data_IF_666258514316
#
_entry.id   IF_666258514316
#
_cell.length_a   1.000
_cell.length_b   1.000
_cell.length_c   1.000
_cell.angle_alpha   90.00
_cell.angle_beta   90.00
_cell.angle_gamma   90.00
#
_symmetry.space_group_name_H-M   'P 1'
#
loop_
_entity.id
_entity.type
_entity.pdbx_description
1 polymer ?
#
# COMPACT_ATOMS: atom_id res chain seq x y z
N UNK A 1 -9.56 18.49 1.80
CA UNK A 1 -8.49 17.61 1.32
C UNK A 1 -7.21 17.20 2.48
N UNK A 2 -6.63 15.96 2.84
CA UNK A 2 -6.00 15.54 3.65
C UNK A 2 -4.81 16.41 3.43
N UNK A 3 -4.22 16.66 4.71
CA UNK A 3 -2.90 17.15 5.16
C UNK A 3 -1.71 16.63 5.82
N UNK A 4 -0.67 16.43 5.34
CA UNK A 4 0.41 15.77 6.20
C UNK A 4 1.41 16.76 6.61
N UNK A 5 1.27 16.96 7.81
CA UNK A 5 2.76 18.00 7.85
C UNK A 5 2.29 19.26 6.52
N UNK A 6 3.49 19.57 5.94
CA UNK A 6 3.68 20.74 4.81
C UNK A 6 2.98 19.75 3.66
N UNK A 7 2.54 18.52 3.34
CA UNK A 7 1.64 18.01 2.07
C UNK A 7 0.50 18.00 2.20
N UNK A 8 -0.18 18.93 1.05
CA UNK A 8 -1.58 18.82 0.82
C UNK A 8 -1.70 17.90 -0.33
N UNK A 9 -2.24 16.87 -0.01
CA UNK A 9 -2.82 15.82 -0.79
C UNK A 9 -3.66 16.45 -2.05
N UNK A 10 -3.09 15.96 -3.16
CA UNK A 10 -3.87 15.80 -4.37
C UNK A 10 -5.34 15.75 -4.31
N UNK A 11 -5.93 14.40 -3.58
CA UNK A 11 -7.39 13.93 -3.53
C UNK A 11 -6.97 12.94 -1.85
N UNK A 12 -8.16 12.42 -2.12
CA UNK A 12 -8.34 11.65 -0.50
C UNK A 12 -7.89 9.84 -0.52
N UNK A 13 -7.12 9.93 -1.72
CA UNK A 13 -7.52 8.19 -1.89
C UNK A 13 -5.38 7.99 -2.30
N UNK A 14 -5.06 7.31 -1.13
CA UNK A 14 -3.81 6.82 -1.15
C UNK A 14 -3.66 5.48 -1.51
N UNK A 15 -2.99 4.77 -1.79
CA UNK A 15 -2.50 3.34 -1.85
C UNK A 15 -1.55 2.96 -0.67
N UNK A 16 -2.20 1.37 -0.22
CA UNK A 16 -1.44 1.93 0.56
C UNK A 16 -0.31 0.36 0.65
N UNK A 17 0.79 0.88 1.66
CA UNK A 17 2.06 -0.23 1.39
C UNK A 17 1.88 -1.59 1.04
N UNK A 18 2.53 -2.49 0.55
CA UNK A 18 2.06 -4.22 0.19
C UNK A 18 3.02 -4.60 0.13
N UNK A 19 3.80 -4.81 0.83
CA UNK A 19 4.65 -5.92 1.03
C UNK A 19 5.53 -6.88 -0.33
N UNK A 20 6.42 -7.03 -1.52
CA UNK A 20 6.52 -7.36 -2.45
C UNK A 20 5.41 -6.88 -3.63
N UNK A 21 4.91 -5.50 -3.33
CA UNK A 21 3.78 -5.33 -4.38
C UNK A 21 3.89 -3.79 -4.80
N UNK A 22 4.24 -3.12 -3.95
CA UNK A 22 4.44 -1.40 -4.18
C UNK A 22 5.93 -1.24 -4.28
N UNK A 23 6.20 -1.80 -5.24
CA UNK A 23 7.72 -1.56 -5.87
C UNK A 23 7.92 -0.37 -6.49
N UNK A 24 8.97 0.61 -6.21
CA UNK A 24 9.23 1.76 -7.36
C UNK A 24 8.09 1.94 -8.55
N UNK A 25 8.17 0.72 -9.51
CA UNK A 25 7.30 0.74 -11.17
C UNK A 25 5.86 0.73 -10.10
N UNK A 26 5.31 -0.03 -9.57
CA UNK A 26 3.90 0.25 -9.45
C UNK A 26 3.10 1.36 -8.85
N UNK A 27 4.04 1.84 -7.79
CA UNK A 27 3.64 3.21 -7.18
C UNK A 27 3.75 4.59 -8.30
N UNK A 28 5.27 4.33 -9.02
CA UNK A 28 5.20 5.63 -10.14
C UNK A 28 3.57 5.08 -10.80
N UNK A 29 3.47 4.23 -11.71
CA UNK A 29 2.60 3.72 -12.06
C UNK A 29 0.97 4.38 -11.33
N UNK A 30 0.73 3.63 -10.25
CA UNK A 30 -0.76 4.30 -9.28
C UNK A 30 -0.78 5.77 -9.13
N UNK A 31 0.33 6.70 -8.97
CA UNK A 31 0.51 8.02 -8.98
C UNK A 31 -0.01 8.66 -10.26
N UNK A 32 0.68 8.28 -11.31
CA UNK A 32 0.29 8.49 -12.38
C UNK A 32 -1.14 8.33 -13.00
N UNK A 33 -2.14 7.62 -12.46
CA UNK A 33 -3.27 6.47 -12.39
C UNK A 33 -4.15 7.65 -11.54
N UNK A 34 -3.68 8.62 -10.46
CA UNK A 34 -4.54 9.62 -9.82
C UNK A 34 -4.39 8.99 -8.05
N UNK A 35 -3.90 8.28 -7.82
CA UNK A 35 -3.43 7.81 -6.04
C UNK A 35 -2.80 9.64 -5.52
N UNK A 36 -3.59 9.87 -4.65
CA UNK A 36 -3.34 11.36 -3.93
C UNK A 36 -1.78 10.76 -3.01
N UNK A 37 -1.59 10.23 -2.52
CA UNK A 37 -0.44 9.42 -2.11
C UNK A 37 -0.08 7.93 -1.83
N UNK A 38 1.28 7.64 -2.09
CA UNK A 38 1.51 6.20 -2.37
C UNK A 38 2.48 5.87 -1.61
N UNK A 39 2.56 4.53 -0.41
CA UNK A 39 3.25 4.22 0.46
C UNK A 39 4.58 3.14 0.00
N UNK A 40 5.87 3.59 0.46
CA UNK A 40 6.57 2.25 -0.26
C UNK A 40 6.12 0.84 0.50
N UNK A 41 6.81 0.04 0.31
CA UNK A 41 7.15 -1.60 0.82
C UNK A 41 7.73 -0.95 2.02
N UNK A 42 7.29 -2.08 3.13
CA UNK A 42 7.64 -1.68 4.44
C UNK A 42 9.68 -2.19 4.39
N UNK A 43 9.99 -1.34 4.99
CA UNK A 43 11.53 -1.40 5.61
C UNK A 43 11.95 -1.90 7.15
N UNK A 44 12.80 -3.11 6.87
CA UNK A 44 13.20 -2.82 8.28
C UNK A 44 14.03 -2.33 8.69
N UNK A 45 13.68 -1.88 10.45
CA UNK A 45 14.60 -1.41 11.26
C UNK A 45 15.91 -1.62 11.39
N UNK A 46 16.01 -3.45 11.32
CA UNK A 46 17.15 -3.59 11.63
C UNK A 46 18.76 -3.29 10.90
N UNK A 47 19.61 -2.50 11.66
CA UNK A 47 20.45 -2.22 10.67
C UNK A 47 21.30 -3.26 10.09
N UNK A 48 21.55 -4.52 10.13
CA UNK A 48 22.32 -5.50 9.51
C UNK A 48 21.40 -5.87 8.28
N UNK A 49 20.18 -5.48 7.72
CA UNK A 49 19.82 -5.84 7.04
C UNK A 49 19.98 -4.79 5.78
N UNK A 50 19.78 -2.99 5.81
CA UNK A 50 19.98 -2.34 5.15
C UNK A 50 20.56 -2.51 3.64
N UNK A 51 21.73 -3.61 3.94
CA UNK A 51 22.57 -4.11 2.61
C UNK A 51 21.93 -5.09 1.91
N UNK A 52 20.97 -5.13 2.44
CA UNK A 52 20.63 -6.84 1.72
C UNK A 52 19.79 -6.34 0.65
N UNK A 53 19.70 -7.48 -0.67
CA UNK A 53 19.13 -7.53 -1.46
C UNK A 53 18.18 -6.96 -2.05
N UNK A 54 17.06 -7.30 -0.79
CA UNK A 54 15.53 -6.80 -0.17
C UNK A 54 15.26 -5.23 0.19
N UNK A 55 16.28 -4.94 0.76
CA UNK A 55 16.19 -3.84 1.35
C UNK A 55 16.58 -2.90 0.08
N UNK A 56 17.42 -3.22 -0.34
CA UNK A 56 18.14 -2.28 -1.92
C UNK A 56 16.77 -1.98 -2.60
N UNK A 57 16.24 -2.69 -3.17
CA UNK A 57 14.91 -2.18 -4.09
C UNK A 57 13.48 -1.62 -3.29
N UNK A 58 13.64 -1.91 -1.99
CA UNK A 58 12.41 -1.38 -1.47
C UNK A 58 12.89 0.27 -1.03
N UNK A 59 14.50 0.09 -0.81
CA UNK A 59 14.62 1.69 -0.55
C UNK A 59 14.67 2.78 -1.84
N UNK A 60 14.16 2.18 -2.97
CA UNK A 60 14.49 3.17 -4.03
C UNK A 60 13.83 4.15 -3.84
N UNK A 61 13.72 5.45 -3.90
CA UNK A 61 12.70 6.22 -4.34
C UNK A 61 13.41 7.65 -4.93
N UNK A 62 12.62 8.45 -6.05
CA UNK A 62 12.59 9.34 -7.06
C UNK A 62 11.76 10.14 -6.93
N UNK A 63 12.00 11.07 -7.45
CA UNK A 63 11.12 12.52 -7.47
C UNK A 63 9.96 12.12 -8.73
N UNK A 64 9.30 11.51 -9.26
CA UNK A 64 8.41 10.61 -9.85
C UNK A 64 7.00 10.72 -8.83
N UNK A 65 7.69 10.80 -8.15
CA UNK A 65 6.47 10.24 -6.92
C UNK A 65 6.70 11.27 -5.44
N UNK A 66 5.77 12.22 -5.30
CA UNK A 66 6.05 13.31 -4.29
C UNK A 66 4.84 13.00 -3.17
N UNK A 67 4.57 13.07 -1.91
CA UNK A 67 5.89 13.00 -1.71
C UNK A 67 6.15 11.40 -1.05
N UNK A 68 7.28 11.50 -1.15
CA UNK A 68 7.98 10.53 -0.93
C UNK A 68 8.16 9.70 0.48
N UNK A 69 7.01 9.10 0.41
CA UNK A 69 6.28 8.25 2.05
C UNK A 69 6.71 6.86 2.47
N UNK A 70 7.63 6.72 3.32
CA UNK A 70 8.35 5.44 3.19
C UNK A 70 8.15 4.87 4.63
N UNK A 71 7.30 3.49 4.16
CA UNK A 71 7.04 2.62 5.66
C UNK A 71 8.22 1.56 6.39
N UNK A 72 8.39 2.02 7.52
CA UNK A 72 9.23 1.33 8.43
C UNK A 72 8.55 0.40 9.60
N UNK A 73 9.51 -0.61 9.89
CA UNK A 73 8.85 -1.79 10.28
C UNK A 73 9.88 -2.20 11.28
N UNK A 74 9.44 -2.58 13.11
CA UNK A 74 10.62 -3.22 13.88
C UNK A 74 9.55 -3.27 14.75
N UNK A 75 10.30 -3.20 16.40
CA UNK A 75 9.59 -3.06 17.72
C UNK A 75 10.56 -2.61 18.87
N UNK A 76 12.40 -1.88 18.35
CA UNK A 76 12.59 -1.26 19.67
C UNK A 76 12.39 0.57 19.32
N UNK A 77 12.19 1.16 20.04
CA UNK A 77 12.15 2.50 19.96
C UNK A 77 13.45 3.25 18.93
N UNK A 78 14.32 2.73 19.64
CA UNK A 78 16.08 3.46 19.49
C UNK A 78 16.22 2.81 18.18
N UNK A 79 15.90 1.36 17.21
CA UNK A 79 16.28 0.68 16.27
C UNK A 79 15.32 1.72 15.66
N UNK A 80 13.80 2.03 15.70
CA UNK A 80 13.08 2.63 14.46
C UNK A 80 13.47 4.28 14.47
N UNK A 81 13.69 4.97 15.65
CA UNK A 81 13.91 5.99 15.62
C UNK A 81 15.21 6.40 14.26
N UNK A 82 16.45 5.19 14.84
CA UNK A 82 17.29 5.11 13.95
C UNK A 82 17.52 4.86 12.21
N UNK A 83 16.38 4.29 12.28
CA UNK A 83 15.98 3.62 10.84
C UNK A 83 14.98 4.56 10.17
N UNK A 84 14.22 5.77 10.77
CA UNK A 84 13.69 7.02 10.39
C UNK A 84 14.77 7.79 9.72
N UNK A 85 15.70 8.31 10.60
CA UNK A 85 16.67 8.87 10.61
C UNK A 85 17.46 9.14 8.95
N UNK A 86 17.86 7.63 9.14
CA UNK A 86 18.27 6.88 7.76
C UNK A 86 17.65 7.51 6.86
N UNK A 87 16.57 6.36 6.93
CA UNK A 87 15.51 6.75 5.26
C UNK A 87 15.08 8.69 5.08
N UNK A 88 15.25 9.37 5.90
CA UNK A 88 14.86 10.95 5.62
C UNK A 88 16.61 11.31 4.80
N UNK A 89 17.58 10.77 5.82
CA UNK A 89 19.38 10.97 4.60
C UNK A 89 19.21 10.82 3.35
N UNK A 90 18.26 9.21 3.38
CA UNK A 90 17.78 8.98 2.14
C UNK A 90 17.06 9.56 1.21
N UNK A 91 16.52 10.90 1.72
CA UNK A 91 15.62 11.48 0.82
C UNK A 91 13.97 11.07 1.23
N UNK A 92 13.47 10.46 2.24
CA UNK A 92 12.28 10.08 2.52
C UNK A 92 11.55 11.83 3.21
N UNK A 93 10.26 12.13 2.09
CA UNK A 93 9.71 13.04 3.31
C UNK A 93 8.72 12.84 4.13
N UNK A 94 8.27 11.56 4.17
CA UNK A 94 7.36 11.18 5.31
C UNK A 94 7.81 9.70 5.22
N UNK A 95 8.30 9.60 7.21
CA UNK A 95 8.22 8.20 7.65
C UNK A 95 7.19 7.70 8.15
N UNK A 96 6.33 6.76 7.59
CA UNK A 96 5.77 5.46 8.12
C UNK A 96 5.50 4.83 8.86
N UNK A 97 4.72 4.59 10.15
CA UNK A 97 5.32 3.87 10.97
C UNK A 97 4.32 2.05 11.01
N UNK A 98 5.06 1.13 10.30
CA UNK A 98 4.25 -0.06 10.52
C UNK A 98 3.10 -0.74 11.78
N UNK A 99 2.09 -0.62 12.14
CA UNK A 99 1.73 -1.33 12.97
C UNK A 99 0.36 -2.45 12.55
N UNK A 100 0.61 -2.65 11.61
CA UNK A 100 -0.72 -3.18 10.46
C UNK A 100 -0.26 -4.70 10.11
N UNK A 101 0.77 -4.91 9.85
CA UNK A 101 1.14 -6.19 9.40
C UNK A 101 0.88 -7.45 10.50
N UNK A 102 0.09 -8.54 9.95
CA UNK A 102 -0.70 -9.44 10.76
C UNK A 102 0.52 -10.52 10.58
N UNK A 103 1.81 -10.39 9.91
CA UNK A 103 2.74 -11.79 9.66
C UNK A 103 3.36 -12.07 11.62
N UNK A 104 3.35 -13.36 12.19
CA UNK A 104 3.77 -13.74 13.47
C UNK A 104 4.72 -12.98 13.60
N UNK A 105 5.81 -12.60 12.71
CA UNK A 105 7.53 -12.56 13.31
C UNK A 105 7.79 -11.58 12.25
N UNK A 106 8.44 -10.19 12.12
CA UNK A 106 9.54 -9.89 11.20
C UNK A 106 10.92 -9.72 11.27
N UNK A 107 12.17 -10.95 10.76
CA UNK A 107 12.66 -11.24 11.81
C UNK A 107 12.90 -11.44 12.33
N UNK A 108 12.23 -12.75 13.01
CA UNK A 108 12.07 -13.44 14.29
C UNK A 108 11.55 -12.34 15.84
N UNK A 109 11.28 -11.56 15.50
CA UNK A 109 10.66 -10.57 16.58
C UNK A 109 9.40 -10.24 16.16
N UNK A 110 8.51 -9.84 17.85
CA UNK A 110 6.97 -9.14 17.26
C UNK A 110 7.56 -8.05 16.75
N UNK A 111 6.18 -7.83 15.98
CA UNK A 111 6.40 -6.31 15.23
C UNK A 111 4.96 -6.58 14.25
N UNK A 112 4.50 -5.18 13.78
CA UNK A 112 3.90 -4.64 13.06
C UNK A 112 2.46 -4.92 14.11
N UNK A 113 0.99 -5.11 13.57
CA UNK A 113 0.09 -5.53 14.09
C UNK A 113 0.24 -5.99 15.81
N UNK A 114 1.18 -6.77 16.03
CA UNK A 114 1.53 -7.43 17.30
C UNK A 114 1.94 -6.78 18.56
N UNK A 115 2.32 -5.44 17.74
CA UNK A 115 2.91 -4.17 19.20
C UNK A 115 1.44 -3.38 19.58
N UNK A 116 0.13 -3.88 18.97
CA UNK A 116 -0.81 -3.04 19.25
C UNK A 116 -1.30 -3.64 20.96
N UNK A 117 -0.72 -5.30 21.30
CA UNK A 117 -1.33 -5.40 22.40
C UNK A 117 -0.32 -5.28 23.94
N UNK A 118 0.55 -3.68 23.76
CA UNK A 118 1.40 -2.91 24.35
C UNK A 118 1.34 -1.71 23.94
N UNK A 119 0.25 -1.35 24.38
CA UNK A 119 0.34 0.28 24.52
C UNK A 119 0.88 1.22 25.29
N UNK A 120 1.91 0.87 25.92
CA UNK A 120 3.77 1.41 26.48
C UNK A 120 4.39 1.58 25.71
N UNK A 121 5.12 0.02 24.86
CA UNK A 121 5.61 0.23 24.04
C UNK A 121 5.34 0.61 22.63
N UNK A 122 3.81 1.06 22.34
CA UNK A 122 3.65 1.83 21.28
C UNK A 122 3.71 3.57 21.35
N UNK A 123 3.39 3.58 22.66
CA UNK A 123 3.69 5.17 23.17
C UNK A 123 5.43 5.41 22.91
N UNK A 124 6.20 4.56 23.57
CA UNK A 124 7.73 4.95 23.28
C UNK A 124 8.52 4.56 22.19
N UNK A 125 7.88 3.77 21.08
CA UNK A 125 8.19 3.89 19.73
C UNK A 125 7.62 5.05 18.99
N UNK A 126 6.55 5.39 19.07
CA UNK A 126 5.79 6.67 18.31
C UNK A 126 6.53 8.27 18.60
N UNK A 127 6.87 8.16 20.00
CA UNK A 127 7.75 9.46 20.74
C UNK A 127 9.22 9.57 20.19
N UNK A 128 9.84 8.49 20.53
CA UNK A 128 11.44 8.10 19.90
C UNK A 128 11.30 7.98 18.32
N UNK A 129 10.43 7.92 17.49
CA UNK A 129 10.42 8.19 16.07
C UNK A 129 10.21 9.70 15.69
N UNK A 130 8.98 10.28 16.45
CA UNK A 130 8.74 11.91 16.17
C UNK A 130 9.80 12.31 16.65
N UNK A 131 10.53 12.38 17.95
CA UNK A 131 11.64 12.82 18.07
C UNK A 131 12.74 13.25 17.13
N UNK A 132 13.13 11.64 16.50
CA UNK A 132 14.17 11.46 15.72
C UNK A 132 14.17 12.57 14.39
N UNK A 133 12.94 12.95 13.68
CA UNK A 133 13.33 13.66 12.54
C UNK A 133 12.14 14.68 12.71
N UNK A 134 12.66 15.57 11.49
CA UNK A 134 11.59 16.62 11.58
C UNK A 134 10.61 16.69 10.25
N UNK A 135 10.80 15.62 9.58
CA UNK A 135 9.51 15.13 8.30
C UNK A 135 8.16 14.28 9.50
N UNK A 136 7.12 14.99 8.57
CA UNK A 136 6.06 14.13 9.53
C UNK A 136 6.08 12.23 9.21
N UNK A 137 5.56 11.96 10.39
CA UNK A 137 5.81 11.21 11.23
C UNK A 137 4.14 10.60 10.80
N UNK A 138 3.99 9.22 10.22
CA UNK A 138 2.36 8.92 10.03
C UNK A 138 2.72 7.17 10.67
N UNK A 139 1.30 7.05 11.05
CA UNK A 139 1.33 5.23 11.64
C UNK A 139 -0.21 4.64 11.01
N UNK A 140 0.32 3.49 10.80
CA UNK A 140 -1.03 2.76 10.33
C UNK A 140 -1.17 1.30 10.77
N UNK A 141 -1.94 0.97 11.87
CA UNK A 141 -2.66 0.27 12.45
C UNK A 141 -3.64 -0.88 11.81
N UNK A 142 -4.24 -1.72 12.70
CA UNK A 142 -5.16 -2.57 12.35
C UNK A 142 -6.16 -1.59 13.76
N UNK A 143 -7.83 -2.46 14.06
CA UNK A 143 -8.63 -2.02 14.94
C UNK A 143 -8.13 -2.65 16.78
N UNK A 144 -7.21 -3.78 16.64
CA UNK A 144 -6.62 -4.14 17.95
C UNK A 144 -5.55 -5.43 17.55
N UNK A 145 -5.39 -6.27 18.90
CA UNK A 145 -5.03 -7.67 19.01
C UNK A 145 -6.04 -8.55 18.34
N UNK A 146 -7.36 -8.57 18.73
CA UNK A 146 -8.11 -10.12 18.23
C UNK A 146 -9.60 -8.99 18.14
N UNK A 147 -10.82 -9.14 17.75
CA UNK A 147 -12.34 -8.70 18.03
C UNK A 147 -12.67 -8.75 19.12
N UNK A 148 -12.01 -9.47 20.55
CA UNK A 148 -12.32 -9.23 22.10
C UNK A 148 -11.55 -8.17 22.37
N UNK A 149 -10.49 -7.58 21.73
CA UNK A 149 -9.09 -6.89 22.25
C UNK A 149 -8.89 -6.10 21.41
N UNK A 150 -9.91 -5.07 21.00
CA UNK A 150 -10.09 -3.75 20.08
C UNK A 150 -9.65 -2.51 20.89
N UNK A 151 -8.58 -2.14 20.75
CA UNK A 151 -8.01 -1.08 21.15
C UNK A 151 -7.52 0.29 20.63
N UNK A 152 -8.17 0.51 19.15
CA UNK A 152 -7.50 0.93 18.11
C UNK A 152 -7.95 2.60 18.55
N UNK A 153 -9.05 2.93 19.52
CA UNK A 153 -9.67 4.21 19.97
C UNK A 153 -8.08 4.84 21.07
N UNK A 154 -7.63 4.12 21.64
CA UNK A 154 -6.62 4.25 22.87
C UNK A 154 -4.89 4.61 21.78
N UNK A 155 -4.51 3.64 21.01
CA UNK A 155 -3.74 3.60 20.17
C UNK A 155 -3.58 5.30 19.44
N UNK A 156 -5.02 5.17 18.81
CA UNK A 156 -4.97 6.99 17.99
C UNK A 156 -4.92 7.88 19.16
N UNK A 157 -5.49 7.84 20.20
CA UNK A 157 -5.00 9.06 21.12
C UNK A 157 -3.78 8.71 21.96
N UNK A 158 -2.81 7.81 21.73
CA UNK A 158 -1.38 7.96 21.94
C UNK A 158 -0.51 8.41 20.49
N UNK A 159 -1.34 8.25 19.72
CA UNK A 159 -0.48 8.42 18.32
C UNK A 159 -0.57 10.41 18.17
N UNK A 160 -1.83 10.61 18.58
CA UNK A 160 -2.09 12.13 18.76
C UNK A 160 -1.55 13.00 19.75
N UNK A 161 -0.89 12.35 20.77
CA UNK A 161 -0.30 12.33 22.03
C UNK A 161 1.39 12.40 21.29
N UNK A 162 1.87 11.52 20.25
CA UNK A 162 3.36 11.73 20.14
C UNK A 162 3.25 12.50 18.31
N UNK A 163 2.38 13.25 18.26
CA UNK A 163 2.41 14.26 17.47
C UNK A 163 2.55 13.45 15.79
N UNK A 164 1.54 11.86 15.47
CA UNK A 164 1.83 11.45 14.45
C UNK A 164 0.90 12.01 13.34
N UNK A 165 1.41 12.71 12.51
CA UNK A 165 1.20 13.68 11.22
C UNK A 165 -0.70 12.98 10.88
N UNK A 166 -0.76 11.86 10.38
CA UNK A 166 -1.91 11.12 9.84
C UNK A 166 -1.93 9.53 10.09
N UNK A 167 -3.04 9.10 10.57
CA UNK A 167 -3.37 7.66 10.54
C UNK A 167 -4.02 6.67 10.15
N UNK A 168 -3.34 5.83 9.34
CA UNK A 168 -4.44 4.76 8.56
C UNK A 168 -4.93 3.57 9.22
N UNK A 169 -5.80 3.40 9.33
CA UNK A 169 -6.85 2.21 10.12
C UNK A 169 -7.39 0.69 9.29
N UNK A 170 -6.74 -0.07 9.08
CA UNK A 170 -7.41 -1.12 8.52
C UNK A 170 -8.57 -2.18 9.53
N UNK A 171 -9.33 -1.98 9.18
CA UNK A 171 -10.92 -2.38 9.72
C UNK A 171 -10.76 -3.74 10.36
N UNK A 172 -9.80 -4.69 10.22
CA UNK A 172 -9.90 -5.74 10.87
C UNK A 172 -8.57 -5.73 12.22
N UNK A 173 -9.23 -7.15 12.98
CA UNK A 173 -7.81 -7.09 13.83
C UNK A 173 -6.90 -8.13 13.20
N UNK A 174 -5.52 -7.83 14.08
CA UNK A 174 -4.78 -9.06 14.13
C UNK A 174 -4.86 -10.06 13.63
N UNK A 175 -5.75 -10.52 14.84
CA UNK A 175 -6.56 -12.15 14.70
C UNK A 175 -6.93 -12.54 12.99
N UNK A 176 -8.14 -11.73 12.73
CA UNK A 176 -8.57 -11.51 12.06
C UNK A 176 -7.50 -11.60 10.60
N UNK A 177 -6.33 -11.51 10.42
CA UNK A 177 -5.28 -11.50 9.16
C UNK A 177 -6.11 -11.16 7.78
N UNK A 178 -6.77 -11.31 6.91
CA UNK A 178 -7.21 -11.43 6.07
C UNK A 178 -8.82 -11.85 5.85
N UNK A 179 -9.09 -12.66 6.31
CA UNK A 179 -10.54 -13.10 7.08
C UNK A 179 -11.59 -12.46 7.25
N UNK A 180 -12.64 -12.90 7.44
CA UNK A 180 -13.95 -12.13 7.47
C UNK A 180 -13.68 -11.14 6.78
N UNK A 181 -14.90 -9.76 7.04
CA UNK A 181 -14.75 -8.68 6.24
C UNK A 181 -14.38 -7.11 7.56
N UNK A 182 -13.91 -6.36 6.55
CA UNK A 182 -12.97 -5.01 7.28
C UNK A 182 -14.79 -4.59 8.27
N UNK A 183 -14.84 -4.32 9.22
CA UNK A 183 -15.19 -3.29 9.86
C UNK A 183 -15.11 -1.53 10.25
N UNK A 184 -15.55 -0.92 9.92
CA UNK A 184 -15.43 0.70 9.86
C UNK A 184 -16.13 1.00 11.07
N UNK A 185 -16.46 0.68 11.64
CA UNK A 185 -16.86 1.11 13.34
C UNK A 185 -16.21 1.87 13.75
N UNK A 186 -15.08 1.01 14.19
CA UNK A 186 -13.79 1.40 14.99
C UNK A 186 -13.50 2.33 14.35
N UNK A 187 -12.99 2.89 13.03
CA UNK A 187 -12.08 3.58 12.30
C UNK A 187 -13.12 5.42 12.59
N UNK A 188 -14.80 4.86 12.87
CA UNK A 188 -15.60 6.10 12.92
C UNK A 188 -15.52 6.23 14.48
N UNK A 189 -14.88 5.70 15.46
CA UNK A 189 -14.50 6.09 16.67
C UNK A 189 -13.58 6.62 16.97
N UNK A 190 -12.75 6.51 16.34
CA UNK A 190 -10.81 6.41 16.15
C UNK A 190 -11.44 8.17 15.47
N UNK A 191 -12.32 8.32 14.24
CA UNK A 191 -11.88 10.06 14.07
C UNK A 191 -12.80 10.79 14.92
N UNK A 192 -13.89 10.42 15.66
CA UNK A 192 -14.33 10.74 16.81
C UNK A 192 -13.79 10.96 17.79
N UNK A 193 -12.70 10.48 18.00
CA UNK A 193 -12.29 10.88 19.27
C UNK A 193 -10.53 11.54 19.06
N UNK A 194 -9.85 11.52 17.55
CA UNK A 194 -8.87 12.95 17.47
C UNK A 194 -9.16 13.40 16.20
N UNK A 195 -7.90 14.34 16.73
CA UNK A 195 -8.53 15.89 15.19
C UNK A 195 -7.31 15.76 14.64
N UNK A 196 -6.44 14.71 14.07
CA UNK A 196 -6.07 14.61 13.13
C UNK A 196 -6.71 13.78 11.75
N UNK A 197 -5.62 14.13 10.66
CA UNK A 197 -6.27 12.91 8.95
C UNK A 197 -6.23 11.43 9.39
N UNK A 198 -7.59 10.58 9.78
CA UNK A 198 -7.72 9.50 9.68
C UNK A 198 -7.81 9.11 8.20
N UNK A 199 -6.85 7.92 7.34
CA UNK A 199 -7.66 7.46 6.06
C UNK A 199 -8.50 5.85 6.83
N UNK A 200 -9.40 5.24 6.38
CA UNK A 200 -10.10 4.33 6.31
C UNK A 200 -9.16 3.26 5.54
N UNK A 201 -9.20 2.07 5.80
CA UNK A 201 -8.91 0.94 5.11
C UNK A 201 -9.40 -0.58 5.01
N UNK A 202 -9.76 -1.29 4.13
CA UNK A 202 -9.96 -2.34 4.50
C UNK A 202 -10.81 -2.62 3.34
N UNK A 203 -10.90 -4.01 2.76
CA UNK A 203 -11.94 -4.00 1.40
C UNK A 203 -12.22 -2.71 0.57
N UNK A 204 -12.04 -2.16 0.44
CA UNK A 204 -12.09 -1.26 -0.81
C UNK A 204 -11.48 -1.31 -1.97
N UNK A 205 -12.69 -1.56 -3.13
CA UNK A 205 -12.84 -2.21 -4.30
C UNK A 205 -13.41 -1.76 -5.54
N UNK A 206 -14.24 -0.53 -4.82
CA UNK A 206 -15.09 0.19 -6.11
C UNK A 206 -15.28 2.02 -5.30
N UNK A 207 -15.68 2.87 -6.36
CA UNK A 207 -16.03 4.12 -6.05
C UNK A 207 -16.53 4.41 -4.60
N UNK A 208 -18.22 3.23 -5.12
CA UNK A 208 -19.47 3.96 -4.37
C UNK A 208 -18.89 3.29 -2.97
N UNK A 209 -18.23 2.07 -2.71
CA UNK A 209 -17.99 1.60 -1.59
C UNK A 209 -17.11 2.37 -1.08
N UNK A 210 -15.81 3.34 -1.09
CA UNK A 210 -14.88 3.63 -0.57
C UNK A 210 -15.87 5.37 -0.42
N UNK A 211 -16.83 6.17 -1.18
CA UNK A 211 -17.74 6.82 -1.17
C UNK A 211 -18.96 6.26 0.20
N UNK A 212 -19.31 5.17 0.58
CA UNK A 212 -20.28 5.00 1.77
C UNK A 212 -19.28 4.73 3.07
N UNK A 213 -17.94 4.05 2.94
CA UNK A 213 -17.15 4.14 3.94
C UNK A 213 -17.18 6.07 4.55
N UNK A 214 -16.38 6.72 3.81
CA UNK A 214 -16.08 7.95 3.82
C UNK A 214 -17.16 8.57 4.96
N UNK A 215 -18.32 8.16 4.12
CA UNK A 215 -19.96 9.02 4.61
C UNK A 215 -19.95 8.30 5.85
N UNK A 216 -20.03 6.80 6.34
CA UNK A 216 -20.01 6.04 7.39
C UNK A 216 -19.15 6.45 8.71
N UNK A 217 -17.76 6.94 7.85
CA UNK A 217 -16.67 7.05 9.50
C UNK A 217 -16.29 8.61 9.13
N UNK A 218 -16.69 9.02 8.79
CA UNK A 218 -15.70 10.56 8.70
C UNK A 218 -14.27 10.95 8.57
N UNK A 219 -13.65 9.64 8.00
CA UNK A 219 -12.44 9.86 7.76
C UNK A 219 -12.05 11.05 6.55
N UNK A 220 -10.44 11.29 6.70
CA UNK A 220 -10.41 12.27 5.69
C UNK A 220 -9.68 11.50 4.32
N UNK A 221 -10.05 10.26 4.51
CA UNK A 221 -9.83 9.86 3.01
C UNK A 221 -9.91 8.13 3.29
N UNK A 222 -9.79 7.38 1.99
CA UNK A 222 -9.57 6.24 2.29
C UNK A 222 -8.03 5.75 1.39
N UNK A 223 -7.50 4.64 1.86
CA UNK A 223 -6.66 3.79 1.66
C UNK A 223 -7.04 2.66 0.74
N UNK A 224 -6.62 2.32 -0.25
CA UNK A 224 -7.00 0.98 -1.10
C UNK A 224 -5.69 -0.15 -1.18
N UNK A 225 -5.35 -0.94 -0.81
CA UNK A 225 -4.70 -2.02 -0.87
C UNK A 225 -4.80 -2.92 -2.14
N UNK A 226 -5.59 -4.66 -2.21
CA UNK A 226 -5.67 -5.95 -2.65
C UNK A 226 -6.23 -5.60 -3.70
N UNK A 227 -7.27 -4.42 -3.57
CA UNK A 227 -8.11 -4.20 -5.18
C UNK A 227 -7.60 -3.07 -6.34
N UNK A 228 -6.29 -2.82 -5.69
CA UNK A 228 -5.28 -1.78 -7.19
C UNK A 228 -4.40 -2.79 -7.69
N UNK A 229 -4.41 -4.07 -7.01
CA UNK A 229 -3.35 -5.37 -7.56
C UNK A 229 -4.12 -5.42 -9.16
N UNK A 230 -3.74 -5.01 -10.66
CA UNK A 230 -4.45 -6.04 -11.53
C UNK A 230 -4.68 -4.39 -12.19
N UNK A 231 -5.39 -3.80 -11.30
CA UNK A 231 -5.97 -2.12 -11.27
C UNK A 231 -5.35 -1.30 -10.77
N UNK A 232 -4.62 -0.52 -11.10
CA UNK A 232 -3.12 0.59 -10.71
C UNK A 232 -4.17 1.66 -10.83
N UNK A 233 -5.08 1.98 -12.03
CA UNK A 233 -6.27 3.07 -11.63
C UNK A 233 -7.67 3.53 -10.87
N UNK A 234 -7.29 2.36 -10.11
CA UNK A 234 -8.79 2.51 -9.37
C UNK A 234 -8.48 3.50 -8.52
N UNK A 235 -7.44 3.59 -8.38
CA UNK A 235 -6.97 4.75 -6.82
C UNK A 235 -7.61 6.57 -7.36
N UNK A 236 -7.23 6.72 -9.26
CA UNK A 236 -8.05 7.53 -9.65
C UNK A 236 -9.22 7.69 -9.96
N UNK A 237 -9.95 6.41 -10.37
CA UNK A 237 -11.17 6.48 -10.38
C UNK A 237 -11.90 6.66 -9.75
N UNK A 238 -11.72 6.16 -8.05
CA UNK A 238 -12.20 6.52 -6.82
C UNK A 238 -12.49 8.25 -6.44
N UNK A 239 -10.71 9.05 -6.98
CA UNK A 239 -10.75 9.88 -6.46
C UNK A 239 -11.42 11.27 -7.30
N UNK A 240 -12.02 10.95 -8.98
CA UNK A 240 -12.57 11.23 -9.84
C UNK A 240 -14.08 11.21 -9.24
N UNK A 241 -14.50 10.20 -8.80
CA UNK A 241 -15.91 9.89 -8.38
C UNK A 241 -16.04 10.74 -6.99
N UNK A 242 -15.00 10.70 -6.00
CA UNK A 242 -15.29 11.40 -4.61
C UNK A 242 -15.48 13.14 -5.54
N UNK A 243 -14.29 13.67 -6.40
CA UNK A 243 -14.70 14.78 -6.62
C UNK A 243 -15.89 15.44 -7.74
N UNK A 244 -16.59 14.45 -7.43
CA UNK A 244 -18.60 14.60 -8.55
C UNK A 244 -17.66 14.56 -9.95
N UNK A 245 -16.80 13.89 -10.49
CA UNK A 245 -16.17 13.19 -12.49
C UNK A 245 -17.06 12.40 -12.43
N UNK A 246 -17.14 11.85 -14.09
CA UNK A 246 -17.32 10.77 -14.16
C UNK A 246 -16.58 9.68 -14.27
N UNK A 247 -17.16 8.64 -13.61
CA UNK A 247 -16.06 7.46 -13.70
C UNK A 247 -15.94 6.76 -14.89
N UNK A 248 -14.91 6.18 -15.77
CA UNK A 248 -15.13 5.83 -17.09
C UNK A 248 -14.33 4.79 -16.13
N UNK A 249 -15.21 3.27 -17.18
CA UNK A 249 -14.15 2.53 -17.45
C UNK A 249 -13.37 2.29 -18.28
N UNK A 250 -12.43 1.70 -17.96
CA UNK A 250 -10.84 1.44 -18.83
C UNK A 250 -11.02 0.65 -19.88
N UNK A 251 -11.22 0.93 -21.07
CA UNK A 251 -11.19 0.10 -22.03
C UNK A 251 -9.68 -0.79 -21.82
N UNK A 252 -9.76 -2.02 -22.88
CA UNK A 252 -9.10 -3.08 -22.52
C UNK A 252 -7.78 -3.16 -23.25
N UNK A 253 -7.52 -1.94 -24.52
CA UNK A 253 -6.90 -1.48 -25.22
C UNK A 253 -6.09 -0.70 -23.95
N UNK A 254 -6.58 0.08 -23.06
CA UNK A 254 -5.72 1.26 -22.70
C UNK A 254 -5.43 -0.10 -20.63
N UNK A 255 -5.95 -0.88 -20.82
CA UNK A 255 -5.59 -1.90 -19.58
C UNK A 255 -4.12 -2.37 -20.41
N UNK A 256 -4.15 -2.66 -21.97
CA UNK A 256 -3.18 -3.40 -22.19
C UNK A 256 -1.91 -2.45 -21.95
N UNK A 257 -1.90 -1.29 -22.93
CA UNK A 257 -1.29 -0.21 -23.05
C UNK A 257 -0.32 0.28 -20.68
N UNK A 258 -1.44 -0.03 -19.87
CA UNK A 258 -1.18 -0.04 -18.91
C UNK A 258 -0.30 -1.22 -18.19
N UNK A 259 -0.15 -2.66 -18.48
CA UNK A 259 -0.05 -3.85 -18.32
C UNK A 259 1.48 -3.34 -19.36
N UNK A 260 1.30 -3.09 -20.34
CA UNK A 260 2.83 -3.19 -21.06
C UNK A 260 3.84 -2.31 -20.60
N UNK A 261 3.53 -0.90 -20.05
CA UNK A 261 4.24 0.30 -19.46
C UNK A 261 4.66 -0.37 -18.09
N UNK A 262 3.63 -1.05 -17.61
CA UNK A 262 4.35 -1.82 -16.15
C UNK A 262 5.30 -2.70 -16.37
N UNK A 263 4.89 -4.00 -17.43
CA UNK A 263 6.32 -4.78 -17.77
C UNK A 263 7.58 -4.04 -17.75
N UNK A 264 7.59 -3.28 -18.92
CA UNK A 264 8.82 -2.56 -19.24
C UNK A 264 9.78 -2.15 -18.17
N UNK A 265 8.77 -1.12 -17.42
CA UNK A 265 9.33 -0.91 -15.77
C UNK A 265 9.34 -1.80 -15.34
N UNK A 266 9.02 -2.97 -14.94
CA UNK A 266 9.73 -3.81 -14.08
C UNK A 266 10.98 -4.70 -14.39
N UNK A 267 11.04 -4.67 -16.11
CA UNK A 267 12.15 -5.30 -16.46
C UNK A 267 13.54 -4.03 -16.20
N UNK A 268 13.22 -2.91 -16.56
CA UNK A 268 14.10 -1.91 -16.29
C UNK A 268 14.68 -1.98 -14.84
N UNK A 269 13.79 -2.07 -13.92
CA UNK A 269 13.92 -1.62 -12.65
C UNK A 269 14.90 -2.92 -11.81
N UNK A 270 14.14 -4.23 -12.24
CA UNK A 270 14.78 -5.41 -11.39
C UNK A 270 15.71 -5.83 -12.35
N UNK A 271 16.35 -5.81 -13.43
CA UNK A 271 16.93 -6.34 -14.32
C UNK A 271 16.42 -7.82 -14.91
N UNK A 272 16.88 -8.46 -16.49
CA UNK A 272 16.34 -8.68 -16.92
C UNK A 272 15.57 -10.09 -16.23
N UNK A 273 16.83 -11.05 -15.60
CA UNK A 273 16.31 -11.83 -14.93
C UNK A 273 14.81 -11.95 -13.65
N UNK A 274 15.23 -11.22 -12.95
CA UNK A 274 14.36 -10.92 -11.89
C UNK A 274 13.22 -9.86 -12.35
N UNK A 275 12.90 -8.98 -13.65
CA UNK A 275 12.18 -8.63 -13.77
C UNK A 275 11.06 -9.33 -14.31
N UNK A 276 11.73 -10.80 -14.76
CA UNK A 276 10.63 -11.60 -15.92
C UNK A 276 9.72 -12.30 -14.56
N UNK A 277 10.52 -12.36 -13.40
CA UNK A 277 9.99 -13.23 -12.39
C UNK A 277 8.91 -12.68 -11.23
N UNK A 278 9.55 -11.28 -11.21
CA UNK A 278 8.45 -10.15 -10.53
C UNK A 278 7.49 -10.33 -11.04
N UNK A 279 7.54 -9.39 -12.70
CA UNK A 279 5.94 -9.72 -13.56
C UNK A 279 4.96 -10.58 -13.29
N UNK A 280 5.45 -11.83 -13.07
CA UNK A 280 4.47 -12.74 -13.26
C UNK A 280 3.53 -12.95 -12.10
N UNK A 281 3.74 -12.34 -11.31
CA UNK A 281 2.29 -11.89 -10.25
C UNK A 281 1.57 -10.97 -10.46
N UNK A 282 2.76 -9.46 -11.35
CA UNK A 282 1.73 -8.45 -11.27
C UNK A 282 0.41 -8.94 -12.74
N UNK A 283 1.08 -10.00 -13.26
CA UNK A 283 -0.19 -10.11 -14.92
C UNK A 283 -0.63 -11.04 -14.33
N UNK A 284 -0.45 -12.11 -13.33
CA UNK A 284 -1.84 -12.76 -12.72
C UNK A 284 -2.90 -12.25 -12.13
N UNK A 285 -2.56 -11.06 -11.35
CA UNK A 285 -3.61 -10.16 -10.85
C UNK A 285 -4.63 -9.14 -12.00
N UNK A 286 -3.72 -8.79 -13.41
CA UNK A 286 -4.22 -8.28 -14.80
C UNK A 286 -5.44 -9.44 -14.98
N UNK A 287 -5.02 -10.47 -14.78
CA UNK A 287 -5.69 -12.05 -15.89
C UNK A 287 -6.88 -12.20 -14.66
N UNK A 288 -6.57 -12.16 -13.66
CA UNK A 288 -7.75 -13.14 -12.72
C UNK A 288 -9.26 -12.86 -12.67
N UNK A 289 -9.91 -11.52 -13.90
CA UNK A 289 -10.79 -11.87 -13.78
C UNK A 289 -11.22 -11.95 -15.56
N UNK A 290 -10.37 -12.51 -15.92
CA UNK A 290 -10.17 -13.12 -17.66
C UNK A 290 -11.01 -14.41 -17.65
N UNK A 291 -11.70 -15.01 -18.10
CA UNK A 291 -12.03 -16.11 -18.85
C UNK A 291 -10.62 -16.99 -19.08
N UNK A 292 -10.41 -18.01 -18.48
CA UNK A 292 -9.22 -19.10 -18.84
C UNK A 292 -8.02 -18.79 -18.29
N UNK A 293 -8.24 -17.74 -16.71
CA UNK A 293 -7.06 -17.27 -16.23
C UNK A 293 -5.81 -18.62 -15.86
N UNK A 294 -6.21 -19.33 -15.34
CA UNK A 294 -5.34 -20.20 -15.01
C UNK A 294 -4.58 -21.15 -16.15
N UNK A 295 -4.95 -21.27 -17.43
CA UNK A 295 -4.47 -21.41 -18.26
C UNK A 295 -3.48 -20.28 -18.92
N UNK A 296 -4.05 -19.07 -19.06
CA UNK A 296 -2.91 -18.11 -19.53
C UNK A 296 -2.23 -17.36 -18.65
N UNK A 297 -2.45 -17.63 -17.16
CA UNK A 297 -1.59 -17.60 -16.20
C UNK A 297 -0.12 -18.74 -16.16
N UNK A 298 -0.77 -19.99 -16.51
CA UNK A 298 0.30 -21.11 -16.94
C UNK A 298 1.79 -20.88 -17.71
N UNK A 299 0.61 -20.60 -18.88
CA UNK A 299 1.49 -20.29 -20.13
C UNK A 299 2.43 -18.64 -19.71
N UNK A 300 1.73 -17.65 -19.24
CA UNK A 300 2.80 -16.85 -18.62
C UNK A 300 3.95 -17.02 -18.21
N UNK A 301 3.67 -17.94 -16.62
CA UNK A 301 4.79 -18.26 -16.08
C UNK A 301 5.50 -19.01 -16.24
N UNK A 302 5.44 -19.70 -17.54
CA UNK A 302 7.27 -20.30 -17.98
C UNK A 302 7.44 -19.39 -18.64
N UNK A 303 7.21 -18.27 -19.11
CA UNK A 303 8.12 -17.58 -19.84
C UNK A 303 9.41 -17.22 -19.48
N UNK A 304 10.32 -17.09 -20.21
CA UNK A 304 11.72 -16.97 -19.41
C UNK A 304 12.67 -15.49 -19.90
N UNK A 305 12.13 -14.57 -20.67
CA UNK A 305 13.01 -13.44 -21.43
C UNK A 305 11.66 -12.03 -21.05
N UNK A 306 12.61 -11.17 -20.87
CA UNK A 306 11.50 -9.70 -21.47
C UNK A 306 10.96 -9.89 -22.71
N UNK A 307 11.19 -10.55 -23.60
CA UNK A 307 10.65 -10.48 -25.05
C UNK A 307 9.33 -11.21 -25.71
N UNK A 308 9.10 -12.12 -24.49
CA UNK A 308 8.27 -13.31 -24.72
C UNK A 308 7.27 -12.68 -23.98
N UNK A 309 7.51 -12.03 -22.81
CA UNK A 309 6.60 -11.68 -21.60
C UNK A 309 5.83 -10.74 -22.48
N UNK A 310 6.00 -9.83 -23.26
CA UNK A 310 5.66 -8.64 -24.09
C UNK A 310 4.81 -9.43 -25.33
N UNK A 311 5.76 -10.21 -25.75
CA UNK A 311 4.84 -10.80 -26.92
C UNK A 311 3.41 -11.37 -26.55
N UNK A 312 3.79 -12.07 -25.43
CA UNK A 312 2.35 -12.75 -24.53
C UNK A 312 1.30 -11.90 -24.43
N UNK A 313 1.59 -10.75 -23.81
CA UNK A 313 0.48 -9.91 -23.15
C UNK A 313 -0.28 -9.39 -24.67
N UNK A 314 0.56 -8.93 -25.55
CA UNK A 314 -0.08 -8.36 -26.56
C UNK A 314 -0.90 -9.44 -27.31
N UNK A 315 -0.82 -10.54 -27.29
CA UNK A 315 -1.49 -11.53 -27.79
C UNK A 315 -3.02 -12.06 -26.92
N UNK A 316 -2.49 -11.63 -25.83
CA UNK A 316 -3.71 -12.08 -24.87
C UNK A 316 -5.12 -10.93 -24.94
N UNK A 317 -4.65 -10.15 -24.84
CA UNK A 317 -5.45 -8.81 -25.07
C UNK A 317 -5.82 -8.44 -26.53
N UNK A 318 -5.48 -9.29 -27.39
CA UNK A 318 -5.59 -8.67 -28.59
C UNK A 318 -7.48 -9.60 -29.21
N UNK A 319 -8.39 -8.51 -29.70
CA UNK A 319 -9.81 -8.67 -29.82
C UNK A 319 -10.04 -10.31 -29.97
N UNK A 320 -9.36 -10.76 -30.74
CA UNK A 320 -9.48 -11.92 -32.00
C UNK A 320 -9.03 -12.85 -30.97
N UNK A 321 -8.23 -13.13 -29.96
CA UNK A 321 -7.35 -14.37 -29.79
C UNK A 321 -9.07 -15.11 -28.73
N UNK A 322 -9.54 -14.77 -28.40
CA UNK A 322 -11.09 -14.75 -27.37
C UNK A 322 -11.93 -15.88 -28.38
N UNK A 323 -11.69 -15.84 -30.41
CA UNK A 323 -12.08 -16.57 -31.27
C UNK A 323 -11.64 -18.42 -31.37
N UNK A 324 -10.36 -17.99 -31.17
CA UNK A 324 -9.65 -19.23 -31.45
C UNK A 324 -9.76 -20.39 -30.81
N UNK A 325 -9.73 -20.21 -29.48
CA UNK A 325 -9.64 -20.70 -28.20
C UNK A 325 -11.36 -21.69 -28.17
N UNK A 326 -12.38 -21.41 -28.68
CA UNK A 326 -13.73 -21.75 -28.74
C UNK A 326 -14.12 -22.26 -30.12
N UNK A 327 -13.03 -22.53 -30.31
CA UNK A 327 -12.96 -24.08 -31.85
C UNK A 327 -12.39 -24.98 -32.04
#
# INVERSE_FOLDING_TARGET
>A
MPQIGPYKLANQVALAPMAGVTDLPFRRLCARMGAGLVVSEMISSNPRLRNSRKTAWRSVHDAEVEPRSVQIAGSEPAELAAAARYNVDQGAQIIDINMGCPAKKVCRKAAGSALLADEALVRDILQAVSAAVDVPVTLKIRTGASPAARNGVSIARIAEDAGIAALAVHGRTRACKFEGVAEYDTIAAIVAATDFPVFANGDIDSPEKAAGILAHTGAAGVMVGRAAQGRPWLCGQIADYLAGKPVLAVPADQQLAILRQHLLALHDFYGEFMGVRIARKHVAWYLQDRPDYRARRSAFNSLQTPAEQLQQIDQLFHPDFNKELAA
#
